data_IF_985699173189
#
_entry.id   IF_985699173189
#
_cell.length_a   1.000
_cell.length_b   1.000
_cell.length_c   1.000
_cell.angle_alpha   90.00
_cell.angle_beta   90.00
_cell.angle_gamma   90.00
#
_symmetry.space_group_name_H-M   'P 1'
#
loop_
_entity.id
_entity.type
_entity.pdbx_description
1 polymer ?
#
# COMPACT_ATOMS: atom_id res chain seq x y z
N UNK A 1 32.95 -20.74 -1.39
CA UNK A 1 32.10 -22.08 -1.28
C UNK A 1 31.79 -22.57 -0.11
N UNK A 2 32.07 -22.56 1.34
CA UNK A 2 31.48 -23.34 2.12
C UNK A 2 29.83 -22.86 2.86
N UNK A 3 29.36 -21.73 2.77
CA UNK A 3 28.06 -21.34 2.73
C UNK A 3 27.03 -21.76 2.17
N UNK A 4 26.99 -22.74 0.79
CA UNK A 4 25.97 -22.86 -0.17
C UNK A 4 25.41 -24.70 1.09
N UNK A 5 26.27 -25.49 1.67
CA UNK A 5 25.59 -26.65 2.06
C UNK A 5 24.72 -26.24 3.78
N UNK A 6 25.58 -25.22 4.27
CA UNK A 6 24.95 -24.52 5.32
C UNK A 6 23.87 -24.03 5.28
N UNK A 7 23.62 -23.58 4.03
CA UNK A 7 22.26 -22.36 3.97
C UNK A 7 21.22 -23.75 3.45
N UNK A 8 21.67 -24.68 2.37
CA UNK A 8 21.00 -25.68 2.28
C UNK A 8 20.36 -26.73 3.58
N UNK A 9 21.21 -26.68 4.75
CA UNK A 9 21.00 -27.60 5.71
C UNK A 9 20.32 -27.06 7.07
N UNK A 10 20.55 -25.49 7.06
CA UNK A 10 19.35 -24.59 7.38
C UNK A 10 17.81 -24.45 7.11
N UNK A 11 17.95 -24.58 5.73
CA UNK A 11 16.61 -24.53 5.22
C UNK A 11 16.03 -26.14 5.74
N UNK A 12 16.85 -27.14 4.98
CA UNK A 12 15.83 -28.21 5.92
C UNK A 12 15.62 -28.54 7.22
N UNK A 13 16.25 -28.12 8.12
CA UNK A 13 16.00 -28.03 9.19
C UNK A 13 15.46 -26.99 10.13
N UNK A 14 14.86 -26.07 9.32
CA UNK A 14 13.68 -24.79 10.08
C UNK A 14 12.57 -25.68 9.69
N UNK A 15 12.28 -26.09 7.98
CA UNK A 15 11.19 -26.61 7.64
C UNK A 15 10.68 -27.94 8.68
N UNK A 16 12.11 -28.82 8.75
CA UNK A 16 11.40 -30.04 9.49
C UNK A 16 11.43 -30.13 10.84
N UNK A 17 11.51 -28.86 11.30
CA UNK A 17 11.11 -28.41 12.79
C UNK A 17 9.70 -27.62 13.02
N UNK A 18 8.94 -27.29 11.93
CA UNK A 18 8.25 -26.83 12.13
C UNK A 18 6.63 -28.04 12.12
N UNK A 19 5.75 -27.83 13.29
CA UNK A 19 4.88 -28.73 13.67
C UNK A 19 5.16 -29.84 14.61
N UNK A 20 4.87 -31.28 14.84
CA UNK A 20 4.74 -31.89 15.63
C UNK A 20 5.94 -32.58 16.27
N UNK A 21 6.58 -33.00 15.52
CA UNK A 21 8.24 -33.80 15.17
C UNK A 21 9.41 -32.28 15.45
N UNK A 22 10.24 -33.50 16.08
CA UNK A 22 12.00 -31.89 15.77
C UNK A 22 12.90 -32.85 15.50
N UNK A 23 14.10 -32.61 14.50
CA UNK A 23 15.24 -33.03 14.75
C UNK A 23 16.27 -32.17 14.74
N UNK A 24 17.75 -33.01 15.15
CA UNK A 24 18.92 -32.04 15.46
C UNK A 24 19.67 -31.69 13.79
N UNK A 25 19.66 -30.66 14.17
CA UNK A 25 20.56 -29.74 12.73
C UNK A 25 21.89 -30.50 12.50
N UNK A 26 22.72 -31.42 13.28
CA UNK A 26 23.37 -32.16 12.93
C UNK A 26 23.36 -33.35 11.75
N UNK A 27 22.18 -33.85 11.89
CA UNK A 27 22.01 -34.84 10.62
C UNK A 27 21.89 -34.12 9.16
N UNK A 28 20.77 -32.69 9.76
CA UNK A 28 20.72 -32.03 7.98
C UNK A 28 22.78 -31.72 7.41
N UNK A 29 23.09 -31.29 8.30
CA UNK A 29 24.44 -30.56 8.55
C UNK A 29 25.16 -31.95 7.52
N UNK A 30 24.98 -33.44 8.69
CA UNK A 30 25.81 -34.12 7.83
C UNK A 30 25.47 -34.39 6.12
N UNK A 31 24.04 -34.44 5.69
CA UNK A 31 23.79 -34.88 4.84
C UNK A 31 23.82 -33.75 3.57
N UNK A 32 23.98 -32.38 4.03
CA UNK A 32 24.36 -31.61 2.99
C UNK A 32 25.89 -31.73 3.22
N UNK A 33 26.90 -31.59 3.79
CA UNK A 33 27.97 -31.83 3.46
C UNK A 33 28.66 -33.50 2.99
N UNK A 34 27.66 -34.24 2.91
CA UNK A 34 28.21 -35.60 2.26
C UNK A 34 27.42 -35.16 1.15
N UNK A 35 26.85 -34.60 0.49
CA UNK A 35 26.74 -34.12 -1.05
C UNK A 35 27.39 -33.25 -1.50
N UNK A 36 28.63 -32.70 -0.72
CA UNK A 36 29.40 -31.34 -1.50
C UNK A 36 30.46 -31.77 -2.37
N UNK A 37 30.60 -33.29 -2.36
CA UNK A 37 31.62 -34.04 -3.73
C UNK A 37 30.84 -34.27 -5.03
N UNK A 38 29.81 -34.62 -4.84
CA UNK A 38 28.13 -34.93 -5.92
C UNK A 38 28.42 -33.12 -6.36
N UNK A 39 27.93 -32.42 -5.87
CA UNK A 39 27.31 -30.68 -6.24
C UNK A 39 28.72 -30.54 -6.68
N UNK A 40 30.36 -30.45 -7.14
CA UNK A 40 31.32 -30.25 -7.58
C UNK A 40 31.15 -31.20 -9.18
N UNK A 41 31.31 -31.91 -9.14
CA UNK A 41 31.21 -33.23 -10.10
C UNK A 41 29.96 -32.44 -11.34
N UNK A 42 28.71 -32.14 -10.42
CA UNK A 42 27.44 -32.10 -11.36
C UNK A 42 26.95 -30.23 -10.95
N UNK A 43 27.36 -29.59 -12.10
CA UNK A 43 26.75 -27.82 -12.04
C UNK A 43 25.62 -27.81 -12.37
N UNK A 44 25.02 -26.99 -12.57
CA UNK A 44 24.87 -26.25 -11.20
C UNK A 44 22.86 -26.48 -10.90
N UNK A 45 22.13 -26.79 -11.88
CA UNK A 45 20.86 -27.09 -11.62
C UNK A 45 20.08 -28.43 -10.27
N UNK A 46 21.18 -29.04 -9.74
CA UNK A 46 20.48 -30.16 -9.15
C UNK A 46 21.04 -29.23 -7.49
N UNK A 47 20.32 -29.35 -6.42
CA UNK A 47 20.75 -28.75 -5.28
C UNK A 47 20.66 -29.97 -4.71
N UNK A 48 21.53 -30.87 -5.13
CA UNK A 48 21.70 -32.41 -4.44
C UNK A 48 22.13 -32.15 -2.79
N UNK A 49 22.64 -31.73 -2.39
CA UNK A 49 22.67 -31.19 -0.68
C UNK A 49 21.52 -30.99 0.27
N UNK A 50 20.51 -30.23 -0.70
CA UNK A 50 19.26 -30.17 -0.04
C UNK A 50 18.63 -31.54 0.21
N UNK A 51 18.60 -32.39 -1.28
CA UNK A 51 17.97 -33.92 -1.26
C UNK A 51 18.45 -34.68 -0.03
N UNK A 52 19.87 -34.49 -0.30
CA UNK A 52 20.79 -35.61 0.56
C UNK A 52 20.23 -35.41 2.20
N UNK A 53 20.58 -34.20 2.17
CA UNK A 53 20.47 -33.51 3.88
C UNK A 53 19.03 -33.68 4.36
N UNK A 54 17.90 -33.48 3.46
CA UNK A 54 16.41 -33.99 3.62
C UNK A 54 16.06 -35.75 4.17
N UNK A 55 17.15 -36.10 3.33
CA UNK A 55 16.90 -37.81 3.28
C UNK A 55 17.34 -38.28 5.12
N UNK A 56 18.71 -37.99 4.84
CA UNK A 56 19.29 -38.06 5.86
C UNK A 56 18.33 -37.71 7.28
N UNK A 57 18.06 -36.29 7.44
CA UNK A 57 16.98 -35.57 8.04
C UNK A 57 15.75 -36.48 8.53
N UNK A 58 15.78 -36.97 7.86
CA UNK A 58 13.88 -37.94 7.69
C UNK A 58 14.26 -39.34 8.10
N UNK A 59 15.19 -39.76 7.94
CA UNK A 59 15.75 -40.95 7.82
C UNK A 59 15.96 -41.64 9.79
N UNK A 60 16.99 -40.22 10.28
CA UNK A 60 17.54 -40.64 11.23
C UNK A 60 17.56 -39.49 12.36
N UNK A 61 17.23 -38.45 11.88
CA UNK A 61 17.22 -37.12 12.37
C UNK A 61 15.77 -36.32 13.48
N UNK A 62 14.83 -36.91 12.46
CA UNK A 62 13.29 -36.93 13.17
C UNK A 62 12.76 -37.55 14.45
N UNK A 63 12.34 -36.84 15.42
CA UNK A 63 11.79 -37.32 16.76
C UNK A 63 10.69 -36.80 17.24
N UNK A 64 9.73 -37.82 18.37
CA UNK A 64 8.31 -36.80 18.20
C UNK A 64 8.67 -35.81 19.31
N UNK A 65 8.38 -34.72 19.64
CA UNK A 65 8.32 -33.70 20.23
C UNK A 65 7.63 -34.11 21.93
N UNK A 66 8.34 -34.32 22.59
CA UNK A 66 7.94 -34.74 24.20
C UNK A 66 7.21 -33.09 25.17
N UNK A 67 7.42 -31.81 24.97
CA UNK A 67 7.35 -30.99 25.18
C UNK A 67 6.23 -29.85 24.29
N UNK A 68 5.21 -29.87 24.66
CA UNK A 68 4.26 -28.97 24.12
C UNK A 68 4.87 -27.56 23.57
N UNK A 69 4.57 -27.01 22.22
CA UNK A 69 4.84 -25.69 21.75
C UNK A 69 4.76 -24.81 23.06
N UNK A 70 5.10 -24.19 23.55
CA UNK A 70 4.65 -22.76 24.41
C UNK A 70 4.84 -21.53 23.45
N UNK A 71 3.26 -21.28 23.59
CA UNK A 71 3.12 -19.68 22.49
C UNK A 71 3.95 -18.93 23.02
N UNK A 72 4.97 -18.32 22.14
CA UNK A 72 5.84 -16.52 22.36
C UNK A 72 4.57 -16.04 22.33
N UNK A 73 5.00 -14.54 22.85
CA UNK A 73 4.34 -13.70 23.16
C UNK A 73 4.25 -13.04 22.02
N UNK A 74 2.93 -11.98 21.51
CA UNK A 74 3.10 -11.58 20.23
C UNK A 74 3.63 -10.56 19.79
N UNK A 75 4.06 -9.90 21.24
CA UNK A 75 5.15 -9.04 20.86
C UNK A 75 6.62 -9.41 20.53
N UNK A 76 6.79 -10.24 21.73
CA UNK A 76 8.33 -10.89 20.57
C UNK A 76 8.66 -11.28 19.61
N UNK A 77 7.35 -11.52 18.55
CA UNK A 77 6.97 -12.28 17.34
C UNK A 77 6.70 -10.70 16.55
N UNK A 78 6.48 -10.04 16.95
CA UNK A 78 6.82 -8.55 16.32
C UNK A 78 7.68 -7.80 16.38
N UNK A 79 8.41 -7.62 17.71
CA UNK A 79 9.32 -7.40 17.57
C UNK A 79 10.87 -8.48 16.59
N UNK A 80 10.69 -9.35 16.40
CA UNK A 80 11.61 -9.95 15.44
C UNK A 80 11.62 -10.13 14.56
N UNK A 81 9.76 -9.33 13.85
CA UNK A 81 9.39 -9.21 12.59
C UNK A 81 10.29 -7.62 12.65
N UNK A 82 9.73 -7.17 13.16
CA UNK A 82 10.59 -5.57 13.04
C UNK A 82 11.77 -5.37 12.57
N UNK A 83 12.62 -6.70 13.25
CA UNK A 83 14.71 -6.68 13.39
C UNK A 83 14.28 -6.75 11.99
N UNK A 84 13.82 -7.93 11.52
CA UNK A 84 13.85 -8.37 10.28
C UNK A 84 13.48 -7.61 9.17
N UNK A 85 12.56 -6.72 9.47
CA UNK A 85 12.27 -5.50 8.38
C UNK A 85 12.93 -4.64 8.12
N UNK A 86 13.50 -4.38 9.48
CA UNK A 86 14.64 -3.13 9.45
C UNK A 86 15.95 -3.48 8.49
N UNK A 87 16.47 -4.82 9.13
CA UNK A 87 17.88 -5.29 8.64
C UNK A 87 17.34 -5.23 6.37
N UNK A 88 16.34 -5.97 6.50
CA UNK A 88 15.93 -6.20 4.87
C UNK A 88 15.82 -4.74 4.12
N UNK A 89 15.12 -3.43 5.21
CA UNK A 89 14.94 -2.37 4.68
C UNK A 89 16.31 -1.82 4.22
N UNK A 90 17.06 -1.55 5.30
CA UNK A 90 18.66 -1.03 5.06
C UNK A 90 19.25 -1.57 4.02
N UNK A 91 19.17 -2.86 4.24
CA UNK A 91 20.13 -2.98 2.54
C UNK A 91 19.48 -3.03 1.38
N UNK A 92 17.79 -2.70 1.07
CA UNK A 92 17.30 -2.07 0.24
C UNK A 92 17.84 -0.64 -0.31
N UNK A 93 17.61 0.21 1.15
CA UNK A 93 17.66 1.31 1.04
C UNK A 93 19.16 1.81 0.93
N UNK A 94 20.13 1.00 1.21
CA UNK A 94 21.81 1.22 0.93
C UNK A 94 21.90 0.80 -0.35
N UNK A 95 20.87 -0.32 -1.05
CA UNK A 95 21.12 -0.24 -2.68
C UNK A 95 20.58 0.46 -3.49
N UNK A 96 19.66 1.08 -3.07
CA UNK A 96 18.73 2.08 -3.98
C UNK A 96 19.60 3.51 -3.55
N UNK A 97 20.31 4.18 -2.45
CA UNK A 97 20.82 4.97 -1.86
C UNK A 97 21.83 5.31 -2.91
N UNK A 98 23.16 3.95 -3.31
CA UNK A 98 23.85 4.23 -4.35
C UNK A 98 24.00 4.34 -5.76
N UNK A 99 22.79 2.96 -5.97
CA UNK A 99 22.65 3.01 -7.52
C UNK A 99 21.18 3.13 -8.06
N UNK A 100 19.93 4.70 -7.20
CA UNK A 100 19.25 5.07 -7.77
C UNK A 100 19.66 6.23 -8.68
N UNK A 101 19.41 6.50 -9.82
CA UNK A 101 19.61 7.49 -10.45
C UNK A 101 18.50 8.13 -11.63
N UNK A 102 17.85 9.49 -11.44
CA UNK A 102 16.41 9.90 -12.03
C UNK A 102 17.17 10.94 -12.85
N UNK A 103 16.41 10.44 -13.80
CA UNK A 103 16.49 11.13 -15.79
C UNK A 103 15.87 12.37 -15.12
N UNK A 104 16.14 13.68 -14.94
CA UNK A 104 15.88 15.10 -15.42
C UNK A 104 14.84 15.35 -16.88
N UNK A 105 13.89 16.30 -16.51
CA UNK A 105 13.66 16.77 -18.08
C UNK A 105 14.70 16.91 -19.14
N UNK A 106 15.84 17.32 -18.59
CA UNK A 106 16.72 17.99 -19.51
C UNK A 106 17.35 16.70 -20.06
N UNK A 107 17.26 15.61 -19.63
CA UNK A 107 18.48 14.16 -20.01
C UNK A 107 19.29 14.01 -19.23
N UNK A 108 19.96 14.58 -18.12
CA UNK A 108 20.88 14.45 -17.04
C UNK A 108 20.63 13.42 -16.21
N UNK A 109 21.81 12.75 -16.08
CA UNK A 109 21.20 11.16 -14.56
C UNK A 109 21.97 11.83 -13.44
N UNK A 110 21.14 12.53 -12.51
CA UNK A 110 21.51 12.91 -10.85
C UNK A 110 21.05 11.74 -9.85
N UNK A 111 21.93 11.30 -9.03
CA UNK A 111 21.68 10.50 -8.38
C UNK A 111 20.78 10.82 -7.62
N UNK A 112 19.41 9.76 -7.05
CA UNK A 112 18.64 10.37 -6.20
C UNK A 112 18.89 10.86 -4.59
N UNK A 113 19.56 10.53 -4.06
CA UNK A 113 20.40 11.22 -2.84
C UNK A 113 20.30 12.82 -2.73
N UNK A 114 20.87 13.35 -4.00
CA UNK A 114 21.73 14.56 -4.39
C UNK A 114 20.37 15.42 -5.02
N UNK A 115 19.50 14.82 -5.80
CA UNK A 115 17.65 15.37 -5.72
C UNK A 115 17.01 15.46 -4.84
N UNK A 116 16.98 14.40 -3.97
CA UNK A 116 16.50 14.49 -2.69
C UNK A 116 16.57 15.20 -1.80
N UNK A 117 17.83 16.03 -1.58
CA UNK A 117 18.47 16.02 -0.66
C UNK A 117 18.60 18.52 -1.37
N UNK A 118 18.48 18.34 -2.51
CA UNK A 118 18.15 19.75 -3.11
C UNK A 118 16.38 19.53 -3.41
N UNK A 119 15.70 18.71 -3.37
CA UNK A 119 14.16 18.52 -3.19
C UNK A 119 13.76 19.50 -2.07
N UNK A 120 14.38 18.99 -0.97
CA UNK A 120 13.89 18.94 0.93
C UNK A 120 14.32 20.71 1.42
N UNK A 121 15.39 20.92 0.47
CA UNK A 121 16.17 21.78 0.41
C UNK A 121 15.00 23.45 -0.70
N UNK A 122 14.45 22.64 -1.37
CA UNK A 122 13.86 23.86 -2.33
C UNK A 122 12.72 24.71 -1.12
N UNK A 123 12.14 25.82 -2.09
CA UNK A 123 11.25 26.95 -1.49
C UNK A 123 9.85 25.89 -1.04
N UNK A 124 9.41 25.24 -2.14
CA UNK A 124 8.26 23.90 -2.14
C UNK A 124 8.36 23.39 -0.74
N UNK A 125 9.38 22.76 -0.85
CA UNK A 125 9.17 22.10 0.35
C UNK A 125 9.45 22.64 1.92
N UNK A 126 10.07 23.63 2.06
CA UNK A 126 10.07 24.54 2.86
C UNK A 126 8.58 25.06 3.10
N UNK A 127 7.95 25.55 2.28
CA UNK A 127 6.87 26.12 2.20
C UNK A 127 5.55 24.69 2.71
N UNK A 128 6.10 23.71 2.07
CA UNK A 128 5.05 22.74 2.48
C UNK A 128 5.05 22.50 4.28
N UNK A 129 6.27 22.45 4.81
CA UNK A 129 7.13 22.12 5.98
C UNK A 129 5.81 23.35 7.05
N UNK A 130 6.54 24.39 6.20
CA UNK A 130 5.40 25.81 7.01
C UNK A 130 4.12 25.78 7.18
N UNK A 131 3.24 25.33 5.59
CA UNK A 131 2.16 24.92 6.09
C UNK A 131 1.34 23.50 6.65
N UNK A 132 2.59 22.61 6.92
CA UNK A 132 2.28 21.66 8.17
C UNK A 132 2.15 21.99 9.46
N UNK A 133 3.13 22.98 9.68
CA UNK A 133 3.57 23.27 11.30
C UNK A 133 2.09 23.96 11.72
N UNK A 134 1.36 25.26 10.32
CA UNK A 134 0.52 26.37 10.55
C UNK A 134 -0.59 25.64 10.95
N UNK A 135 -0.77 24.04 10.21
CA UNK A 135 -2.22 23.39 10.35
C UNK A 135 -1.93 22.79 11.62
N UNK A 136 -0.61 22.21 12.34
CA UNK A 136 -0.15 21.44 13.65
C UNK A 136 -0.53 22.36 14.82
N UNK A 137 0.06 24.05 14.23
CA UNK A 137 0.00 24.96 15.42
C UNK A 137 -1.64 25.22 15.86
N UNK A 138 -2.87 25.09 14.51
CA UNK A 138 -3.84 25.28 14.45
C UNK A 138 -4.56 24.16 14.60
N UNK A 139 -4.59 22.84 14.81
CA UNK A 139 -4.87 22.09 15.91
C UNK A 139 -4.72 21.78 16.90
N UNK A 140 -3.51 22.15 17.63
CA UNK A 140 -3.24 22.50 19.01
C UNK A 140 -3.89 23.33 19.67
N UNK A 141 -4.63 24.32 19.14
CA UNK A 141 -5.56 25.74 19.82
C UNK A 141 -6.76 25.00 19.26
N UNK A 142 -7.31 24.93 18.34
CA UNK A 142 -8.64 24.39 18.16
C UNK A 142 -9.23 23.00 18.62
N UNK A 143 -8.25 22.52 18.42
CA UNK A 143 -8.28 21.00 19.13
C UNK A 143 -8.08 19.97 18.21
N UNK A 144 -7.34 19.00 18.33
CA UNK A 144 -6.93 17.90 17.19
C UNK A 144 -8.82 16.96 16.21
N UNK A 145 -9.68 17.07 17.09
CA UNK A 145 -10.95 16.82 16.76
C UNK A 145 -11.20 17.58 15.62
N UNK A 146 -11.19 19.16 15.59
CA UNK A 146 -12.07 20.04 15.00
C UNK A 146 -11.37 20.13 13.60
N UNK A 147 -10.04 20.28 14.05
CA UNK A 147 -9.20 20.11 13.03
C UNK A 147 -9.07 19.59 11.98
N UNK A 148 -8.92 17.82 12.56
CA UNK A 148 -9.47 16.72 11.70
C UNK A 148 -10.63 16.53 10.97
N UNK A 149 -12.01 17.05 11.63
CA UNK A 149 -13.64 17.67 10.87
C UNK A 149 -13.56 18.16 9.87
N UNK A 150 -12.88 19.46 9.78
CA UNK A 150 -12.56 20.20 8.80
C UNK A 150 -11.28 20.15 7.40
N UNK A 151 -10.85 19.27 8.21
CA UNK A 151 -9.59 19.10 6.99
C UNK A 151 -10.21 17.73 6.05
N UNK A 152 -10.90 16.78 7.01
CA UNK A 152 -11.72 15.79 6.37
C UNK A 152 -13.16 16.66 5.42
N UNK A 153 -14.12 17.29 5.89
CA UNK A 153 -14.99 18.76 5.60
C UNK A 153 -14.15 18.99 4.10
N UNK A 154 -13.17 18.94 4.30
CA UNK A 154 -12.32 20.04 2.49
C UNK A 154 -11.95 18.92 1.61
N UNK A 155 -12.57 17.74 1.75
CA UNK A 155 -11.59 16.54 1.16
C UNK A 155 -12.80 16.43 0.12
N UNK A 156 -14.34 16.54 0.79
CA UNK A 156 -15.50 16.27 0.46
C UNK A 156 -15.20 14.80 0.09
N UNK A 157 -15.55 14.30 0.88
CA UNK A 157 -15.32 12.59 1.13
C UNK A 157 -16.99 12.08 0.10
N UNK A 158 -17.72 12.47 -0.06
CA UNK A 158 -18.77 11.92 -0.30
C UNK A 158 -19.13 12.76 -1.92
N UNK A 159 -18.60 13.97 -2.46
CA UNK A 159 -18.33 14.79 -3.93
C UNK A 159 -19.40 15.26 -3.54
N UNK A 160 -20.11 15.67 -2.18
CA UNK A 160 -21.57 16.76 -2.46
C UNK A 160 -21.16 17.72 -2.87
N UNK A 161 -20.24 18.69 -2.88
CA UNK A 161 -19.49 20.05 -2.74
C UNK A 161 -19.19 19.98 -4.06
N UNK A 162 -18.22 19.21 -4.30
CA UNK A 162 -17.93 19.25 -5.98
C UNK A 162 -19.10 19.47 -6.99
N UNK A 163 -19.91 18.13 -6.67
CA UNK A 163 -20.94 18.02 -7.48
C UNK A 163 -22.37 19.03 -7.60
N UNK A 164 -22.34 20.01 -6.49
CA UNK A 164 -23.09 20.73 -6.60
C UNK A 164 -22.65 22.07 -7.16
N UNK A 165 -21.30 22.60 -7.28
CA UNK A 165 -20.43 23.32 -7.84
C UNK A 165 -20.66 23.08 -9.58
N UNK A 166 -20.03 21.96 -10.00
CA UNK A 166 -20.99 21.54 -11.71
C UNK A 166 -22.05 22.08 -11.62
N UNK A 167 -23.11 21.65 -10.94
CA UNK A 167 -24.51 22.01 -11.13
C UNK A 167 -24.80 23.32 -10.72
N UNK A 168 -23.86 24.46 -10.56
CA UNK A 168 -23.87 25.66 -10.07
C UNK A 168 -24.70 26.00 -9.15
N UNK A 169 -24.86 24.99 -8.07
CA UNK A 169 -25.20 25.63 -6.64
C UNK A 169 -24.32 25.41 -5.31
N UNK A 170 -25.06 26.36 -4.36
CA UNK A 170 -24.81 26.77 -3.20
C UNK A 170 -25.01 24.85 -2.37
N UNK A 171 -24.27 25.27 -1.16
CA UNK A 171 -24.20 24.09 0.15
C UNK A 171 -25.49 24.53 0.91
N UNK A 172 -26.83 23.66 0.47
CA UNK A 172 -27.94 24.16 1.14
C UNK A 172 -28.77 24.29 0.01
N UNK A 173 -29.06 23.92 -1.30
CA UNK A 173 -29.80 23.62 -2.60
C UNK A 173 -30.90 22.70 -2.14
N UNK A 174 -32.12 22.85 -2.45
CA UNK A 174 -33.19 21.82 -2.20
C UNK A 174 -33.04 20.65 -3.21
N UNK A 175 -33.83 19.79 -3.23
CA UNK A 175 -33.95 18.71 -4.36
C UNK A 175 -34.63 19.56 -5.82
N UNK A 176 -35.25 20.35 -5.41
CA UNK A 176 -36.39 21.06 -6.19
C UNK A 176 -35.24 21.82 -7.09
N UNK A 177 -34.52 22.67 -6.53
CA UNK A 177 -33.37 23.40 -7.40
C UNK A 177 -32.18 22.74 -8.00
N UNK A 178 -31.82 21.09 -7.60
CA UNK A 178 -31.02 20.27 -8.17
C UNK A 178 -31.62 19.80 -9.29
N UNK A 179 -33.02 19.53 -9.20
CA UNK A 179 -33.64 19.17 -10.47
C UNK A 179 -33.94 19.94 -11.38
N UNK A 180 -34.33 21.19 -11.01
CA UNK A 180 -34.30 22.64 -12.17
C UNK A 180 -33.36 22.57 -12.78
N UNK A 181 -31.65 22.98 -11.92
CA UNK A 181 -30.96 22.94 -12.66
C UNK A 181 -30.08 22.38 -13.48
N UNK A 182 -30.37 20.52 -12.98
CA UNK A 182 -30.05 19.93 -14.14
C UNK A 182 -30.74 19.61 -15.36
N UNK A 183 -32.12 19.90 -15.42
CA UNK A 183 -33.03 20.02 -16.34
C UNK A 183 -32.39 21.20 -17.33
N UNK A 184 -32.08 22.66 -16.53
CA UNK A 184 -31.70 23.76 -17.59
C UNK A 184 -30.48 23.08 -18.10
N UNK A 185 -29.32 22.77 -17.75
CA UNK A 185 -28.17 22.37 -18.31
C UNK A 185 -27.96 21.11 -19.11
N UNK A 186 -28.80 20.20 -18.92
CA UNK A 186 -29.20 19.32 -19.87
C UNK A 186 -29.31 19.60 -20.98
N UNK A 187 -30.39 20.42 -21.19
CA UNK A 187 -31.13 21.00 -21.71
C UNK A 187 -29.91 22.08 -23.00
N UNK A 188 -29.16 22.78 -21.84
CA UNK A 188 -27.95 23.91 -22.46
C UNK A 188 -27.15 22.58 -23.47
N UNK A 189 -26.73 21.97 -23.12
CA UNK A 189 -25.46 21.18 -23.51
C UNK A 189 -26.16 19.90 -24.11
N UNK A 190 -27.41 19.75 -24.77
CA UNK A 190 -27.45 18.53 -25.60
C UNK A 190 -26.71 18.41 -26.82
N UNK A 191 -26.53 17.19 -26.93
CA UNK A 191 -25.87 17.24 -28.17
C UNK A 191 -26.70 17.43 -29.81
N UNK A 192 -27.87 17.36 -29.87
CA UNK A 192 -28.79 18.14 -31.32
C UNK A 192 -28.65 19.62 -30.83
N UNK A 193 -28.04 20.19 -30.25
CA UNK A 193 -28.09 22.11 -29.81
C UNK A 193 -26.95 22.72 -30.39
N UNK A 194 -25.61 21.79 -30.31
CA UNK A 194 -24.44 22.02 -30.65
C UNK A 194 -23.85 22.16 -32.23
N UNK A 195 -23.14 22.77 -32.72
CA UNK A 195 -22.50 22.28 -33.98
C UNK A 195 -21.70 21.11 -34.33
N UNK A 196 -21.31 20.02 -35.32
CA UNK A 196 -20.56 19.19 -35.40
C UNK A 196 -19.03 19.09 -34.59
N UNK A 197 -18.61 20.79 -34.46
CA UNK A 197 -17.41 20.66 -34.30
C UNK A 197 -17.54 21.09 -32.43
N UNK A 198 -18.26 21.68 -32.01
CA UNK A 198 -18.87 21.25 -30.49
C UNK A 198 -19.58 20.20 -29.68
N UNK A 199 -20.14 19.31 -30.65
CA UNK A 199 -20.43 18.17 -30.20
C UNK A 199 -19.71 17.45 -29.29
N UNK A 200 -18.61 17.53 -28.81
CA UNK A 200 -17.97 16.99 -28.54
C UNK A 200 -17.18 17.41 -27.04
N UNK A 201 -17.62 18.66 -27.09
CA UNK A 201 -17.18 19.38 -25.48
C UNK A 201 -18.32 19.52 -25.26
N UNK A 202 -19.76 19.39 -25.37
CA UNK A 202 -21.10 19.38 -25.58
C UNK A 202 -21.21 17.80 -24.60
N UNK A 203 -21.20 17.19 -25.57
CA UNK A 203 -20.87 15.56 -24.94
C UNK A 203 -20.23 15.68 -23.10
N UNK A 204 -19.16 16.01 -23.28
CA UNK A 204 -18.28 15.95 -22.17
C UNK A 204 -18.62 16.62 -20.70
N UNK A 205 -19.50 17.67 -20.90
CA UNK A 205 -20.05 18.44 -19.94
C UNK A 205 -21.36 17.89 -19.42
N UNK A 206 -21.84 17.43 -20.73
CA UNK A 206 -23.22 16.69 -20.54
C UNK A 206 -22.72 15.62 -19.64
N UNK A 207 -22.25 14.66 -20.03
CA UNK A 207 -21.51 13.40 -18.82
C UNK A 207 -21.42 14.07 -17.34
N UNK A 208 -20.72 15.45 -17.43
CA UNK A 208 -19.87 15.70 -16.41
C UNK A 208 -21.50 16.33 -15.72
N UNK A 209 -21.96 16.70 -16.01
CA UNK A 209 -23.38 17.18 -15.16
C UNK A 209 -24.40 15.77 -14.90
N UNK A 210 -24.41 15.02 -15.61
CA UNK A 210 -25.58 13.99 -15.03
C UNK A 210 -24.56 13.23 -14.32
N UNK A 211 -23.16 12.63 -13.80
CA UNK A 211 -22.67 12.20 -13.24
C UNK A 211 -22.47 12.67 -12.05
N UNK A 212 -22.42 14.23 -12.06
CA UNK A 212 -22.97 14.82 -10.62
C UNK A 212 -24.14 15.29 -10.00
N UNK A 213 -25.25 15.10 -11.04
CA UNK A 213 -26.87 14.88 -10.55
C UNK A 213 -26.67 13.33 -9.99
N UNK A 214 -26.51 12.22 -10.79
CA UNK A 214 -26.30 10.69 -9.96
C UNK A 214 -25.95 10.69 -8.46
N UNK A 215 -25.04 11.31 -8.43
CA UNK A 215 -24.07 11.60 -6.99
C UNK A 215 -24.52 11.78 -6.01
N UNK A 216 -25.34 13.28 -6.60
CA UNK A 216 -26.35 14.13 -5.41
C UNK A 216 -27.75 12.80 -5.12
N UNK A 217 -28.14 12.38 -6.09
CA UNK A 217 -29.16 11.50 -5.90
C UNK A 217 -28.79 9.81 -5.00
N UNK A 218 -27.81 9.72 -5.17
CA UNK A 218 -27.24 7.97 -4.32
C UNK A 218 -27.01 8.90 -2.95
N UNK A 219 -26.52 10.11 -2.79
CA UNK A 219 -25.97 10.51 -1.49
C UNK A 219 -27.15 10.85 -0.59
N UNK A 220 -28.52 11.50 -1.37
CA UNK A 220 -29.67 11.39 -0.72
C UNK A 220 -30.34 10.23 -0.41
N UNK A 221 -30.42 9.04 -1.28
CA UNK A 221 -30.79 7.89 -0.85
C UNK A 221 -30.05 7.07 0.06
N UNK A 222 -28.81 7.01 0.14
CA UNK A 222 -28.08 6.33 1.32
C UNK A 222 -28.36 7.16 2.76
N UNK A 223 -28.77 8.88 2.59
CA UNK A 223 -28.58 9.14 3.93
C UNK A 223 -30.22 8.98 4.27
N UNK A 224 -31.26 8.71 3.53
CA UNK A 224 -32.64 8.15 3.75
C UNK A 224 -32.87 6.78 4.09
N UNK A 225 -32.12 5.79 3.62
CA UNK A 225 -31.55 4.37 4.50
C UNK A 225 -31.23 4.65 5.77
N UNK A 226 -30.26 5.18 5.86
CA UNK A 226 -29.53 5.22 7.24
C UNK A 226 -30.87 6.25 8.19
N UNK A 227 -31.28 7.15 7.73
CA UNK A 227 -32.20 7.35 8.83
C UNK A 227 -33.82 6.68 9.25
N UNK A 228 -33.83 5.26 8.73
CA UNK A 228 -34.82 4.65 8.40
C UNK A 228 -34.10 3.45 9.97
N UNK A 229 -33.02 3.15 9.56
CA UNK A 229 -32.22 2.32 10.12
C UNK A 229 -31.77 2.59 11.64
N UNK A 230 -32.16 4.12 11.85
CA UNK A 230 -31.72 4.86 13.23
C UNK A 230 -32.54 4.38 13.95
N UNK A 231 -34.20 4.60 13.10
CA UNK A 231 -35.26 4.91 13.66
C UNK A 231 -36.30 3.26 13.92
N UNK A 232 -35.60 2.23 14.14
CA UNK A 232 -36.20 0.93 14.04
C UNK A 232 -34.72 0.18 15.21
N UNK A 233 -33.66 1.27 15.89
CA UNK A 233 -33.02 1.09 16.51
C UNK A 233 -33.51 1.28 18.24
#
# INVERSE_FOLDING_TARGET
MHLAPLGSALAVWTIGNIGREKGDLKWALFGAFLAVPMSVIYQPLTNFGAVLSAVIFNWKGRQWRREPNTRTPICKRLATLAVCGLLFSSLWLSYLYFNATVTDKHGERIKLRDAAKNFLNSPMFLEFKMNIKAIYDDANENGWGNAWSNFVDSLDPFGEKHALKVLGLNKGATQDDITAAYRKLAKEWHPDRHTVEEKEIAHKEFIKIKEAYEKLSTIKKERALKNKKSEEL
#
